data_IF_668121670003
#
_entry.id   IF_668121670003
#
_cell.length_a   1.000
_cell.length_b   1.000
_cell.length_c   1.000
_cell.angle_alpha   90.00
_cell.angle_beta   90.00
_cell.angle_gamma   90.00
#
_symmetry.space_group_name_H-M   'P 1'
#
loop_
_entity.id
_entity.type
_entity.pdbx_description
1 polymer ?
#
# COMPACT_ATOMS: atom_id res chain seq x y z
N UNK A 1 -3.60 7.86 28.29
CA UNK A 1 -2.66 6.61 27.60
C UNK A 1 -2.71 6.59 26.11
N UNK A 2 -3.25 7.00 25.10
CA UNK A 2 -3.11 6.89 23.71
C UNK A 2 -2.35 8.29 23.35
N UNK A 3 -1.81 9.29 23.83
CA UNK A 3 -1.17 10.60 23.57
C UNK A 3 0.18 10.00 23.90
N UNK A 4 0.19 8.95 24.84
CA UNK A 4 2.15 9.01 24.84
C UNK A 4 2.19 8.18 23.49
N UNK A 5 1.34 6.90 23.74
CA UNK A 5 1.85 6.18 22.03
C UNK A 5 1.87 6.85 21.08
N UNK A 6 1.73 8.07 20.50
CA UNK A 6 1.70 8.56 19.54
C UNK A 6 3.12 9.54 19.42
N UNK A 7 3.25 10.25 20.53
CA UNK A 7 4.47 10.49 21.27
C UNK A 7 5.46 9.70 20.65
N UNK A 8 5.63 8.34 21.36
CA UNK A 8 6.68 7.79 21.13
C UNK A 8 6.80 7.31 19.96
N UNK A 9 5.66 7.16 19.00
CA UNK A 9 5.98 6.55 17.65
C UNK A 9 6.71 7.43 16.47
N UNK A 10 5.95 9.11 17.02
CA UNK A 10 6.62 9.94 16.16
C UNK A 10 8.02 10.11 16.97
N UNK A 11 8.59 9.85 18.09
CA UNK A 11 10.00 10.23 18.59
C UNK A 11 11.11 8.74 17.45
N UNK A 12 10.49 7.62 17.54
CA UNK A 12 10.88 6.59 17.19
C UNK A 12 10.94 6.73 15.55
N UNK A 13 10.07 7.21 14.73
CA UNK A 13 10.43 7.48 13.82
C UNK A 13 11.24 8.59 13.58
N UNK A 14 11.29 9.56 13.89
CA UNK A 14 12.67 10.36 14.21
C UNK A 14 14.09 9.89 14.71
N UNK A 15 14.21 9.61 15.35
CA UNK A 15 15.00 8.77 15.47
C UNK A 15 16.09 7.54 14.53
N UNK A 16 15.03 6.89 13.79
CA UNK A 16 15.02 6.31 12.73
C UNK A 16 15.92 7.03 11.60
N UNK A 17 14.92 8.30 11.41
CA UNK A 17 15.31 8.81 10.14
C UNK A 17 16.79 10.06 10.26
N UNK A 18 17.14 9.83 11.57
CA UNK A 18 18.40 10.26 11.74
C UNK A 18 19.90 9.27 11.31
N UNK A 19 19.70 8.03 11.28
CA UNK A 19 20.38 7.07 10.74
C UNK A 19 20.28 6.63 9.12
N UNK A 20 19.62 6.97 8.66
CA UNK A 20 19.67 6.99 7.05
C UNK A 20 19.84 8.16 6.17
N UNK A 21 20.75 7.87 5.86
CA UNK A 21 21.52 9.03 4.68
C UNK A 21 20.10 9.85 3.40
N UNK A 22 19.02 8.60 3.26
CA UNK A 22 18.23 9.08 2.21
C UNK A 22 16.42 8.58 2.88
N UNK A 23 15.76 9.65 2.97
CA UNK A 23 14.07 8.94 3.52
C UNK A 23 13.52 9.91 2.00
N UNK A 24 12.61 9.30 1.64
CA UNK A 24 11.56 9.67 0.67
C UNK A 24 10.20 9.16 1.06
N UNK A 25 9.71 10.20 1.06
CA UNK A 25 8.01 10.11 1.60
C UNK A 25 7.02 10.22 0.10
N UNK A 26 6.32 9.48 0.37
CA UNK A 26 5.06 9.42 -0.46
C UNK A 26 3.86 9.34 -1.00
N UNK A 27 2.69 9.79 -1.40
CA UNK A 27 1.82 9.72 -1.69
C UNK A 27 1.20 9.49 -3.24
N UNK A 28 -0.16 8.77 -3.40
CA UNK A 28 -0.61 8.84 -4.67
C UNK A 28 -1.62 9.98 -4.88
N UNK A 29 -1.20 10.27 -5.91
CA UNK A 29 -1.96 11.66 -6.28
C UNK A 29 -3.51 11.32 -6.98
N UNK A 30 -3.41 10.10 -7.09
CA UNK A 30 -5.03 9.88 -8.09
C UNK A 30 -5.93 8.95 -6.67
N UNK A 31 -4.94 8.90 -5.97
CA UNK A 31 -5.99 7.76 -4.42
C UNK A 31 -6.89 8.31 -4.50
N UNK A 32 -7.06 9.85 -3.81
CA UNK A 32 -8.23 10.27 -3.24
C UNK A 32 -9.45 10.36 -4.32
N UNK A 33 -9.17 10.27 -5.35
CA UNK A 33 -10.36 10.51 -6.49
C UNK A 33 -10.85 9.00 -6.62
N UNK A 34 -10.33 8.21 -5.94
CA UNK A 34 -11.05 6.30 -6.65
C UNK A 34 -11.00 6.26 -5.03
N UNK A 35 -11.34 7.03 -3.34
CA UNK A 35 -11.48 6.44 -2.14
C UNK A 35 -10.47 6.02 -1.43
N UNK A 36 -9.50 5.99 -1.70
CA UNK A 36 -8.09 5.52 -1.43
C UNK A 36 -6.96 6.81 -0.96
N UNK A 37 -6.67 6.39 -0.07
CA UNK A 37 -5.47 7.25 0.50
C UNK A 37 -3.99 5.98 0.46
N UNK A 38 -2.94 6.35 0.10
CA UNK A 38 -1.63 4.98 0.73
C UNK A 38 -0.59 6.65 0.65
N UNK A 39 0.07 6.33 1.86
CA UNK A 39 1.52 6.91 2.54
C UNK A 39 2.09 5.91 2.45
N UNK A 40 3.52 6.27 1.67
CA UNK A 40 4.81 5.11 1.59
C UNK A 40 6.05 6.07 2.52
N UNK A 41 7.01 5.64 2.72
CA UNK A 41 7.99 6.06 3.31
C UNK A 41 9.29 5.09 2.89
N UNK A 42 10.33 5.64 2.07
CA UNK A 42 11.18 4.68 1.22
C UNK A 42 12.24 5.30 2.51
N UNK A 43 13.17 4.01 2.52
CA UNK A 43 14.42 4.20 3.26
C UNK A 43 15.65 3.59 2.73
N UNK A 44 16.92 4.45 2.15
CA UNK A 44 17.91 4.00 1.53
C UNK A 44 18.94 3.28 2.44
N UNK A 45 19.23 1.75 2.36
CA UNK A 45 19.84 1.31 3.38
C UNK A 45 21.25 0.74 2.70
N UNK A 46 21.32 1.25 1.75
CA UNK A 46 22.51 0.82 0.79
C UNK A 46 22.70 1.67 -0.81
N UNK A 47 23.84 1.86 -0.96
CA UNK A 47 23.39 2.69 -2.66
C UNK A 47 23.06 2.07 -3.37
N UNK A 48 22.44 0.79 -3.19
CA UNK A 48 21.62 0.10 -4.50
C UNK A 48 20.11 -0.41 -4.09
N UNK A 49 19.98 -0.67 -2.75
CA UNK A 49 19.15 -0.70 -1.61
C UNK A 49 17.92 -0.03 -1.01
N UNK A 50 16.93 0.00 -1.34
CA UNK A 50 15.58 0.50 -0.55
C UNK A 50 14.84 -0.08 -0.16
N UNK A 51 14.42 0.21 1.12
CA UNK A 51 13.11 0.05 1.93
C UNK A 51 11.87 0.85 1.98
N UNK A 52 10.71 0.20 1.66
CA UNK A 52 9.84 0.81 1.49
C UNK A 52 8.42 0.43 2.35
N UNK A 53 7.85 0.98 3.39
CA UNK A 53 7.05 0.88 4.00
C UNK A 53 5.57 1.55 3.73
N UNK A 54 4.56 1.24 3.41
CA UNK A 54 2.99 1.36 2.98
C UNK A 54 2.53 1.35 4.26
N UNK A 55 1.19 2.40 4.17
CA UNK A 55 0.33 2.77 5.37
C UNK A 55 -0.91 3.02 4.05
N UNK A 56 -1.89 2.21 3.86
CA UNK A 56 -3.06 3.40 3.46
C UNK A 56 -4.37 2.36 3.50
N UNK A 57 -5.49 3.07 3.51
CA UNK A 57 -6.57 2.90 3.38
C UNK A 57 -7.71 3.12 2.18
N UNK A 58 -9.07 2.57 2.16
CA UNK A 58 -9.80 2.78 1.17
C UNK A 58 -10.96 3.13 2.05
N UNK A 59 -12.06 4.11 1.22
CA UNK A 59 -13.84 3.95 1.85
C UNK A 59 -14.49 3.67 0.29
N UNK A 60 -14.85 3.45 -0.13
CA UNK A 60 -15.51 3.23 -1.63
C UNK A 60 -16.84 3.01 -0.98
N UNK A 61 -17.93 3.76 -1.83
CA UNK A 61 -19.09 3.37 -1.84
C UNK A 61 -19.63 3.33 -3.37
N UNK A 62 -20.22 1.71 -3.58
CA UNK A 62 -20.50 1.59 -4.96
C UNK A 62 -22.06 1.22 -4.84
N UNK A 63 -23.02 2.39 -5.65
CA UNK A 63 -23.75 1.95 -5.74
C UNK A 63 -24.58 1.32 -6.92
N UNK A 64 -25.40 0.42 -6.10
CA UNK A 64 -25.71 -0.09 -7.54
C UNK A 64 -27.30 -0.32 -7.33
N UNK A 65 -27.75 -0.19 -9.10
CA UNK A 65 -29.21 0.25 -9.32
C UNK A 65 -30.29 -0.10 -8.34
N UNK A 66 -31.10 0.24 -7.92
CA UNK A 66 -32.39 0.78 -7.02
C UNK A 66 -32.01 0.39 -5.63
N UNK A 67 -30.97 1.33 -4.87
CA UNK A 67 -31.03 1.41 -3.48
C UNK A 67 -30.10 0.37 -2.65
N UNK A 68 -29.18 -0.77 -3.29
CA UNK A 68 -28.37 -0.99 -2.42
C UNK A 68 -26.86 -0.66 -2.93
N UNK A 69 -26.41 -0.01 -1.75
CA UNK A 69 -25.40 0.53 -2.04
C UNK A 69 -24.36 -0.26 -1.28
N UNK A 70 -22.84 -0.78 -1.60
CA UNK A 70 -21.94 -1.33 -0.71
C UNK A 70 -20.77 -0.21 -0.63
N UNK A 71 -20.77 -0.56 0.52
CA UNK A 71 -19.55 0.70 1.81
C UNK A 71 -18.37 -0.49 1.89
N UNK A 72 -17.44 -0.62 1.22
CA UNK A 72 -16.43 -1.06 1.53
C UNK A 72 -15.27 -0.08 2.22
N UNK A 73 -14.57 -0.80 3.24
CA UNK A 73 -13.71 0.17 4.05
C UNK A 73 -12.28 -0.74 4.21
N UNK A 74 -11.32 -0.27 3.76
CA UNK A 74 -9.98 -1.35 3.96
C UNK A 74 -8.67 -0.40 4.21
N UNK A 75 -8.42 -1.50 5.32
CA UNK A 75 -6.86 -0.60 5.89
C UNK A 75 -5.86 -1.85 4.84
N UNK A 76 -4.67 -0.92 4.58
CA UNK A 76 -3.61 -1.78 4.55
C UNK A 76 -2.36 -1.61 4.62
N UNK A 77 -1.34 -2.40 4.83
CA UNK A 77 -0.45 -2.31 5.29
C UNK A 77 0.90 -3.23 4.08
N UNK A 78 2.00 -2.39 3.78
CA UNK A 78 2.70 -3.31 2.89
C UNK A 78 4.62 -2.97 3.30
N UNK A 79 4.96 -3.82 2.61
CA UNK A 79 6.63 -3.53 2.44
C UNK A 79 7.10 -3.78 1.10
N UNK A 80 7.93 -3.08 0.48
CA UNK A 80 8.63 -3.45 -0.25
C UNK A 80 9.99 -3.05 -0.58
N UNK A 81 11.03 -4.56 -0.98
CA UNK A 81 11.86 -4.68 -1.13
C UNK A 81 12.29 -4.06 -2.11
N UNK A 82 13.45 -2.81 -2.83
CA UNK A 82 13.49 -2.13 -3.52
C UNK A 82 15.36 -2.47 -4.36
N UNK A 83 15.72 -3.51 -5.27
CA UNK A 83 17.04 -3.02 -5.84
C UNK A 83 16.77 -2.15 -6.97
N UNK A 84 18.08 -1.34 -7.21
CA UNK A 84 17.98 -0.37 -8.36
C UNK A 84 18.96 -0.56 -9.27
N UNK A 85 18.71 -0.33 -9.98
CA UNK A 85 19.66 -0.63 -11.49
C UNK A 85 20.14 0.18 -11.63
N UNK A 86 21.82 0.41 -11.01
CA UNK A 86 22.37 1.88 -11.98
C UNK A 86 21.79 2.91 -11.13
N UNK A 87 21.81 3.25 -9.93
CA UNK A 87 21.15 4.01 -9.53
C UNK A 87 22.48 5.77 -9.49
N UNK A 88 21.85 7.21 -9.73
CA UNK A 88 22.51 7.99 -9.74
C UNK A 88 23.08 8.53 -8.52
N UNK A 89 23.62 9.34 -8.85
CA UNK A 89 24.67 10.31 -7.56
C UNK A 89 23.47 10.60 -6.57
N UNK A 90 22.62 11.26 -7.15
CA UNK A 90 21.43 11.36 -6.22
C UNK A 90 20.23 10.44 -5.41
N UNK A 91 21.01 9.75 -5.46
CA UNK A 91 20.63 8.39 -4.75
C UNK A 91 19.67 7.55 -5.66
N UNK A 92 18.78 6.66 -4.83
CA UNK A 92 18.44 5.32 -5.28
C UNK A 92 16.73 6.01 -6.04
N UNK A 93 16.98 5.98 -7.59
CA UNK A 93 16.40 6.51 -8.49
C UNK A 93 16.77 5.06 -9.86
N UNK A 94 15.57 5.34 -11.08
CA UNK A 94 16.21 4.48 -12.52
C UNK A 94 15.43 3.58 -11.85
N UNK A 95 15.53 2.75 -12.82
CA UNK A 95 14.64 1.16 -12.70
C UNK A 95 15.48 0.51 -11.62
N UNK A 96 13.95 0.12 -11.05
CA UNK A 96 14.40 -0.97 -9.77
C UNK A 96 13.32 -2.01 -10.14
N UNK A 97 13.94 -3.31 -9.17
CA UNK A 97 13.17 -4.60 -8.95
C UNK A 97 13.18 -4.69 -8.10
N UNK A 98 11.99 -5.56 -7.55
CA UNK A 98 12.06 -6.04 -6.28
C UNK A 98 10.74 -7.01 -5.83
N UNK A 99 10.75 -7.19 -4.04
CA UNK A 99 10.27 -8.20 -3.65
C UNK A 99 9.07 -7.17 -2.76
N UNK A 100 7.73 -7.90 -2.72
CA UNK A 100 6.41 -6.82 -2.13
C UNK A 100 6.24 -8.30 -0.93
N UNK A 101 5.51 -7.68 0.29
CA UNK A 101 4.51 -7.89 0.82
C UNK A 101 3.08 -6.93 1.38
N UNK A 102 2.22 -7.40 1.29
CA UNK A 102 1.01 -6.88 1.49
C UNK A 102 -0.08 -7.54 2.55
N UNK A 103 -0.26 -7.01 3.26
CA UNK A 103 -1.60 -7.19 4.16
C UNK A 103 -2.86 -6.17 4.04
N UNK A 104 -4.11 -6.81 3.66
CA UNK A 104 -5.14 -5.74 3.91
C UNK A 104 -6.15 -6.66 4.72
N UNK A 105 -7.08 -5.73 5.57
CA UNK A 105 -7.73 -5.58 6.83
C UNK A 105 -9.19 -4.91 6.18
N UNK A 106 -10.25 -5.22 5.86
CA UNK A 106 -11.37 -5.08 5.57
C UNK A 106 -12.70 -5.11 6.00
N UNK A 107 -13.63 -4.13 5.59
CA UNK A 107 -15.03 -4.56 6.18
C UNK A 107 -15.88 -3.99 5.01
N UNK A 108 -16.77 -4.97 4.45
CA UNK A 108 -17.37 -4.68 3.48
C UNK A 108 -19.20 -4.94 3.75
N UNK A 109 -20.09 -4.18 3.82
CA UNK A 109 -21.02 -4.03 3.71
C UNK A 109 -22.07 -2.97 2.69
N UNK A 110 -23.59 -4.42 3.06
CA UNK A 110 -24.10 -4.01 1.75
C UNK A 110 -25.81 -3.16 3.07
N UNK A 111 -26.32 -2.38 2.24
CA UNK A 111 -27.20 -1.39 2.89
C UNK A 111 -28.25 -2.04 2.79
N UNK A 112 -28.90 -2.87 1.89
CA UNK A 112 -30.28 -3.68 1.63
C UNK A 112 -30.95 -4.25 3.27
N UNK A 113 -31.72 -3.84 3.26
CA UNK A 113 -32.62 -4.59 4.24
C UNK A 113 -32.56 -5.53 5.23
N UNK A 114 -31.80 -6.39 4.07
CA UNK A 114 -30.66 -7.73 4.84
C UNK A 114 -29.42 -7.47 4.61
N UNK A 115 -29.15 -6.79 5.36
CA UNK A 115 -27.58 -6.51 5.84
C UNK A 115 -26.35 -6.89 5.91
N UNK A 116 -25.93 -7.89 4.64
CA UNK A 116 -24.82 -8.70 5.15
C UNK A 116 -23.48 -7.92 5.43
N UNK A 117 -22.77 -8.27 6.55
CA UNK A 117 -21.43 -7.62 6.58
C UNK A 117 -20.25 -8.42 7.05
N UNK A 118 -19.69 -8.30 5.95
CA UNK A 118 -18.92 -8.96 5.30
C UNK A 118 -17.06 -8.20 6.17
N UNK A 119 -15.85 -9.63 6.80
CA UNK A 119 -14.82 -9.21 7.30
C UNK A 119 -14.32 -9.65 6.15
N UNK A 120 -12.97 -8.92 5.38
CA UNK A 120 -11.81 -9.38 4.65
C UNK A 120 -10.74 -9.52 4.95
N UNK A 121 -9.72 -10.59 4.69
CA UNK A 121 -8.55 -10.36 5.50
C UNK A 121 -7.39 -11.02 3.87
N UNK A 122 -6.64 -10.16 3.53
CA UNK A 122 -5.57 -10.86 2.96
C UNK A 122 -4.78 -10.56 2.80
N UNK A 123 -3.61 -11.50 2.59
CA UNK A 123 -2.22 -11.63 2.45
C UNK A 123 -1.65 -11.89 1.16
N UNK A 124 -0.91 -11.17 0.98
CA UNK A 124 -0.34 -11.21 -0.58
C UNK A 124 1.19 -11.03 -0.29
N UNK A 125 2.23 -11.45 -1.53
CA UNK A 125 3.26 -11.18 -1.68
C UNK A 125 3.59 -11.66 -3.35
N UNK A 126 4.69 -10.72 -3.71
CA UNK A 126 5.30 -11.19 -5.03
C UNK A 126 6.87 -10.22 -5.72
N UNK A 127 6.28 -10.43 -6.83
CA UNK A 127 7.81 -9.53 -7.56
C UNK A 127 7.29 -7.74 -7.91
N UNK A 128 7.53 -7.02 -7.92
CA UNK A 128 7.80 -5.77 -8.33
C UNK A 128 9.04 -5.27 -9.29
N UNK A 129 8.91 -4.35 -10.28
CA UNK A 129 9.55 -3.67 -11.26
C UNK A 129 8.86 -2.49 -11.04
N UNK A 130 9.51 -1.13 -11.67
CA UNK A 130 9.50 0.11 -11.36
C UNK A 130 10.54 0.91 -12.03
N UNK A 131 10.15 2.30 -12.26
CA UNK A 131 10.99 3.30 -12.53
C UNK A 131 10.77 4.82 -11.56
N UNK A 132 11.80 5.08 -10.37
CA UNK A 132 11.72 6.31 -10.37
C UNK A 132 12.85 7.09 -10.74
N UNK A 133 11.80 8.51 -10.79
CA UNK A 133 12.77 9.51 -11.61
C UNK A 133 12.41 11.13 -10.76
N UNK A 134 13.53 11.66 -10.88
CA UNK A 134 13.45 13.37 -9.94
C UNK A 134 13.54 14.09 -11.29
N UNK A 135 12.50 15.29 -10.51
CA UNK A 135 12.55 16.63 -11.26
C UNK A 135 13.92 17.38 -11.18
N UNK A 136 13.80 18.29 -11.60
CA UNK A 136 15.26 19.66 -11.40
C UNK A 136 15.79 19.81 -10.27
N UNK A 137 14.83 19.63 -8.84
CA UNK A 137 14.97 20.28 -7.70
C UNK A 137 15.72 18.96 -7.30
N UNK A 138 16.04 18.17 -7.66
CA UNK A 138 16.42 16.33 -6.95
C UNK A 138 15.77 16.05 -5.89
N UNK A 139 14.66 16.72 -5.42
CA UNK A 139 13.62 16.28 -4.29
C UNK A 139 12.68 15.92 -4.41
N UNK A 140 11.88 16.39 -5.50
CA UNK A 140 10.66 15.76 -5.88
C UNK A 140 10.94 14.64 -6.82
N UNK A 141 9.93 13.91 -6.62
CA UNK A 141 10.10 12.50 -7.82
C UNK A 141 8.84 11.70 -8.20
N UNK A 142 8.85 11.06 -9.32
CA UNK A 142 7.48 10.28 -9.64
C UNK A 142 8.13 8.88 -9.81
N UNK A 143 7.31 7.87 -9.45
CA UNK A 143 7.52 6.71 -8.75
C UNK A 143 6.44 6.04 -9.30
N UNK A 144 6.90 5.02 -10.34
CA UNK A 144 5.75 3.93 -11.17
C UNK A 144 6.37 2.73 -10.73
N UNK A 145 5.66 1.44 -10.40
CA UNK A 145 5.52 0.42 -9.83
C UNK A 145 4.22 -0.78 -10.59
N UNK A 146 4.84 -1.29 -11.36
CA UNK A 146 3.86 -2.94 -11.55
C UNK A 146 4.61 -3.91 -10.96
N UNK A 147 3.57 -4.74 -10.05
CA UNK A 147 3.99 -5.88 -9.22
C UNK A 147 3.38 -6.77 -9.86
N UNK A 148 3.63 -8.26 -9.78
CA UNK A 148 2.85 -9.80 -9.74
C UNK A 148 3.27 -10.63 -8.43
N UNK A 149 2.01 -10.88 -8.34
CA UNK A 149 2.31 -11.95 -7.05
C UNK A 149 0.76 -12.53 -6.50
N UNK A 150 0.61 -12.97 -5.83
CA UNK A 150 -0.13 -13.88 -5.37
C UNK A 150 -0.72 -13.93 -3.70
N UNK A 151 -2.01 -13.54 -3.51
CA UNK A 151 -2.70 -13.75 -1.97
C UNK A 151 -2.31 -15.60 -1.40
N UNK A 152 -1.35 -15.55 -0.45
CA UNK A 152 -1.57 -16.78 0.06
C UNK A 152 -2.41 -16.87 1.26
N UNK A 153 -2.98 -15.77 1.76
CA UNK A 153 -3.91 -15.64 2.75
C UNK A 153 -5.20 -14.97 1.99
N UNK A 154 -6.25 -15.55 1.97
CA UNK A 154 -7.74 -14.45 1.82
C UNK A 154 -9.04 -15.29 2.23
N UNK A 155 -9.39 -14.57 3.23
CA UNK A 155 -10.58 -15.03 4.03
C UNK A 155 -11.82 -13.88 3.86
N UNK A 156 -12.82 -14.34 3.83
CA UNK A 156 -14.16 -13.53 3.47
C UNK A 156 -14.55 -14.25 4.83
N UNK A 157 -15.19 -13.58 5.71
CA UNK A 157 -16.14 -14.31 7.14
C UNK A 157 -17.40 -13.75 7.08
N UNK A 158 -18.24 -14.14 6.83
CA UNK A 158 -19.56 -13.45 7.06
C UNK A 158 -19.62 -13.22 8.65
N UNK A 159 -20.01 -11.67 8.94
CA UNK A 159 -20.83 -11.57 10.37
C UNK A 159 -22.70 -11.44 10.45
N UNK A 160 -22.44 -12.29 11.53
CA UNK A 160 -23.83 -12.82 11.82
C UNK A 160 -24.56 -14.20 10.81
N UNK A 161 -25.81 -13.76 10.36
CA UNK A 161 -26.13 -15.01 9.43
C UNK A 161 -25.66 -15.09 8.18
N UNK A 162 -24.84 -14.38 7.58
CA UNK A 162 -23.87 -14.29 6.43
C UNK A 162 -23.00 -15.63 6.33
N UNK A 163 -23.44 -16.39 5.25
CA UNK A 163 -22.61 -17.91 4.89
C UNK A 163 -21.58 -17.30 4.23
N UNK A 164 -20.39 -18.32 5.00
CA UNK A 164 -18.71 -17.48 4.62
C UNK A 164 -19.14 -18.10 3.54
N UNK A 165 -18.29 -17.10 2.58
CA UNK A 165 -17.84 -17.05 0.87
C UNK A 165 -16.50 -17.78 0.69
N UNK A 166 -16.68 -19.23 -0.17
CA UNK A 166 -15.41 -19.81 -0.48
C UNK A 166 -15.07 -19.55 -1.74
N UNK A 167 -14.08 -19.10 -1.89
CA UNK A 167 -13.11 -18.07 -3.21
C UNK A 167 -12.00 -19.11 -3.27
N UNK A 168 -12.11 -20.64 -3.20
CA UNK A 168 -11.16 -21.16 -3.45
C UNK A 168 -11.26 -21.95 -5.08
N UNK A 169 -12.50 -21.59 -5.39
CA UNK A 169 -13.58 -22.09 -6.71
C UNK A 169 -12.82 -21.11 -8.04
N UNK A 170 -12.57 -19.57 -7.44
CA UNK A 170 -12.60 -18.84 -8.14
C UNK A 170 -11.45 -18.36 -9.15
N UNK A 171 -11.23 -18.88 -10.38
CA UNK A 171 -9.78 -18.30 -10.85
C UNK A 171 -9.87 -17.20 -10.77
N UNK A 172 -7.96 -16.70 -10.77
CA UNK A 172 -7.80 -15.48 -10.55
C UNK A 172 -7.85 -14.66 -9.47
N UNK A 173 -8.83 -14.87 -8.31
CA UNK A 173 -8.89 -14.27 -7.04
C UNK A 173 -7.59 -13.86 -6.14
N UNK A 174 -7.03 -15.29 -6.34
CA UNK A 174 -5.59 -15.03 -5.63
C UNK A 174 -4.49 -14.50 -5.93
N UNK A 175 -4.66 -13.74 -7.65
CA UNK A 175 -3.77 -13.24 -7.90
C UNK A 175 -3.89 -11.57 -7.28
N UNK A 176 -2.51 -10.93 -7.31
CA UNK A 176 -2.52 -9.35 -6.83
C UNK A 176 -1.29 -8.49 -7.55
N UNK A 177 -2.01 -8.00 -8.54
CA UNK A 177 -1.64 -7.06 -9.17
C UNK A 177 -1.12 -5.25 -9.15
N UNK A 178 -0.20 -5.21 -8.07
CA UNK A 178 -0.07 -4.13 -7.78
C UNK A 178 0.31 -3.20 -8.63
N UNK A 179 -0.74 -1.56 -9.38
CA UNK A 179 -0.28 -1.01 -10.23
C UNK A 179 -0.04 0.34 -9.19
N UNK A 180 0.97 1.34 -9.38
CA UNK A 180 1.19 2.22 -8.44
C UNK A 180 1.93 3.34 -8.76
N UNK A 181 1.50 4.76 -8.97
CA UNK A 181 1.83 5.79 -9.17
C UNK A 181 1.60 6.87 -8.03
N UNK A 182 2.57 7.13 -7.59
CA UNK A 182 3.13 7.97 -6.56
C UNK A 182 4.33 8.86 -7.02
N UNK A 183 3.71 10.36 -6.66
CA UNK A 183 4.68 11.19 -5.67
C UNK A 183 5.29 11.89 -4.43
N UNK A 184 6.76 12.11 -4.73
CA UNK A 184 7.45 11.71 -3.24
C UNK A 184 8.49 12.79 -3.41
N UNK A 185 8.44 13.01 -1.99
CA UNK A 185 9.43 13.94 -1.74
C UNK A 185 10.87 13.34 -1.12
N UNK A 186 12.01 13.81 -1.26
CA UNK A 186 12.92 13.67 -0.49
C UNK A 186 13.66 14.09 0.46
N UNK A 187 13.91 13.52 1.87
CA UNK A 187 14.65 14.30 2.91
C UNK A 187 15.76 14.10 3.24
N UNK A 188 16.89 14.75 3.42
CA UNK A 188 18.30 14.06 3.57
C UNK A 188 19.12 14.15 1.87
N UNK A 189 20.37 13.56 1.68
CA UNK A 189 21.55 14.04 0.90
C UNK A 189 21.46 12.36 1.06
#
# INVERSE_FOLDING_TARGET
MQKHFILSAVICLAAISSSFAQVDVKVGPLGPLFGTLNVRSEFGLADNFGLEAIVGGSWNKINFNEGDDLKNTTLRFGVNGRYYFNPSEIGLNKFYTGLYTRYSSGKARSTAEDSDEYNTNRFSGGFLVGFKTFARNERLHFDFNLGFGRAFVYNIKGIGDAEPVNLDDVPFLNWDLPTTLVIGYRFGK
#
